data_IF_234050266289
#
_entry.id   IF_234050266289
#
_cell.length_a   1.000
_cell.length_b   1.000
_cell.length_c   1.000
_cell.angle_alpha   90.00
_cell.angle_beta   90.00
_cell.angle_gamma   90.00
#
_symmetry.space_group_name_H-M   'P 1'
#
loop_
_entity.id
_entity.type
_entity.pdbx_description
1 polymer ?
#
# COMPACT_ATOMS: atom_id res chain seq x y z
N UNK A 1 42.83 -71.15 22.80
CA UNK A 1 41.71 -69.76 22.42
C UNK A 1 42.53 -68.68 23.50
N UNK A 2 43.34 -67.64 22.97
CA UNK A 2 44.24 -66.72 23.64
C UNK A 2 44.06 -65.78 22.70
N UNK A 3 43.45 -64.38 23.15
CA UNK A 3 43.20 -62.99 22.04
C UNK A 3 44.41 -62.81 21.72
N UNK A 4 44.76 -62.49 20.40
CA UNK A 4 46.00 -61.54 19.92
C UNK A 4 45.15 -59.83 20.51
N UNK A 5 45.13 -59.18 20.88
CA UNK A 5 44.66 -57.92 20.53
C UNK A 5 45.89 -56.71 20.58
N UNK A 6 45.96 -56.83 19.23
CA UNK A 6 46.80 -56.01 18.39
C UNK A 6 46.58 -54.48 18.92
N UNK A 7 47.25 -53.40 19.43
CA UNK A 7 47.11 -51.92 19.84
C UNK A 7 47.29 -50.81 18.49
N UNK A 8 46.22 -50.57 17.70
CA UNK A 8 46.68 -49.61 16.80
C UNK A 8 46.80 -48.65 17.33
N UNK A 9 47.96 -47.69 17.04
CA UNK A 9 48.55 -46.65 16.74
C UNK A 9 47.98 -45.70 16.01
N UNK A 10 47.39 -44.48 16.59
CA UNK A 10 46.73 -43.79 16.04
C UNK A 10 47.52 -42.77 15.09
N UNK A 11 47.73 -42.69 14.27
CA UNK A 11 48.07 -41.72 13.34
C UNK A 11 47.49 -40.56 13.49
N UNK A 12 47.82 -39.34 14.21
CA UNK A 12 47.29 -37.75 13.73
C UNK A 12 47.07 -37.23 12.09
N UNK A 13 46.13 -37.07 11.40
CA UNK A 13 46.07 -36.43 10.43
C UNK A 13 44.48 -35.63 10.35
N UNK A 14 44.77 -33.84 10.57
CA UNK A 14 44.35 -33.20 9.43
C UNK A 14 44.45 -32.26 10.21
N UNK A 15 45.20 -31.19 10.00
CA UNK A 15 45.29 -30.08 10.03
C UNK A 15 45.67 -28.77 9.23
N UNK A 16 45.64 -29.24 7.85
CA UNK A 16 45.87 -28.48 6.80
C UNK A 16 44.56 -28.12 5.84
N UNK A 17 43.40 -27.84 6.82
CA UNK A 17 42.16 -27.20 5.91
C UNK A 17 41.89 -25.89 6.50
N UNK A 18 42.91 -24.95 6.83
CA UNK A 18 42.42 -23.58 7.33
C UNK A 18 42.27 -22.74 5.70
N UNK A 19 40.87 -22.01 5.46
CA UNK A 19 41.21 -20.73 4.30
C UNK A 19 42.47 -20.21 4.04
N UNK A 20 42.74 -19.68 3.29
CA UNK A 20 43.33 -18.42 3.49
C UNK A 20 42.77 -16.89 3.77
N UNK A 21 41.50 -17.33 3.64
CA UNK A 21 40.78 -15.87 4.21
C UNK A 21 41.01 -16.03 5.59
N UNK A 22 40.87 -17.59 6.71
CA UNK A 22 40.87 -17.89 7.82
C UNK A 22 42.29 -17.65 8.38
N UNK A 23 43.30 -17.78 7.47
CA UNK A 23 44.82 -17.74 8.11
C UNK A 23 45.23 -16.31 8.14
N UNK A 24 44.83 -15.37 7.08
CA UNK A 24 44.64 -13.85 7.23
C UNK A 24 43.53 -13.52 8.51
N UNK A 25 42.90 -13.78 8.77
CA UNK A 25 42.02 -13.22 9.88
C UNK A 25 42.92 -13.75 11.23
N UNK A 26 43.26 -14.84 11.90
CA UNK A 26 43.93 -15.26 12.37
C UNK A 26 45.64 -14.78 12.75
N UNK A 27 46.22 -14.09 11.39
CA UNK A 27 47.77 -13.22 11.64
C UNK A 27 47.00 -11.69 12.18
N UNK A 28 46.05 -11.29 12.13
CA UNK A 28 45.41 -9.92 12.61
C UNK A 28 45.27 -9.93 13.43
N UNK A 29 44.79 -11.34 14.08
CA UNK A 29 44.52 -11.33 15.65
C UNK A 29 45.59 -11.30 16.52
N UNK A 30 46.92 -11.80 15.75
CA UNK A 30 48.12 -11.84 16.58
C UNK A 30 48.99 -10.59 16.17
N UNK A 31 48.35 -9.49 15.70
CA UNK A 31 48.85 -8.09 15.63
C UNK A 31 50.23 -8.02 14.88
N UNK A 32 50.12 -8.54 13.66
CA UNK A 32 51.00 -8.79 12.39
C UNK A 32 50.36 -6.97 11.42
N UNK A 33 50.87 -6.29 11.49
CA UNK A 33 50.57 -5.23 10.39
C UNK A 33 50.55 -5.38 9.08
N UNK A 34 49.12 -5.12 8.75
CA UNK A 34 48.63 -5.13 7.75
C UNK A 34 49.31 -4.51 6.42
N UNK A 35 49.71 -5.09 5.18
CA UNK A 35 50.54 -4.53 4.04
C UNK A 35 49.56 -3.49 3.38
N UNK A 36 50.74 -1.85 3.44
CA UNK A 36 49.59 -1.05 3.33
C UNK A 36 48.48 -1.02 1.70
N UNK A 37 49.10 -1.77 0.50
CA UNK A 37 48.26 -2.13 -0.53
C UNK A 37 46.91 -2.56 0.15
N UNK A 38 46.58 -3.38 0.89
CA UNK A 38 45.81 -4.14 1.45
C UNK A 38 44.63 -3.53 2.34
N UNK A 39 45.48 -2.35 2.81
CA UNK A 39 44.56 -0.71 3.52
C UNK A 39 43.81 0.26 2.56
N UNK A 40 44.82 0.13 1.36
CA UNK A 40 44.61 0.92 0.39
C UNK A 40 43.55 0.26 -0.63
N UNK A 41 43.25 -1.05 -0.68
CA UNK A 41 41.80 -1.68 -1.57
C UNK A 41 41.10 -1.87 -0.22
N UNK A 42 40.97 -1.98 0.88
CA UNK A 42 39.77 -2.03 1.71
C UNK A 42 39.08 -0.36 1.61
N UNK A 43 40.34 0.46 1.79
CA UNK A 43 39.81 1.86 1.97
C UNK A 43 38.94 2.37 0.18
N UNK A 44 39.63 1.70 -0.60
CA UNK A 44 39.14 1.77 -2.14
C UNK A 44 37.18 1.17 -2.18
N UNK A 45 37.34 0.08 -1.48
CA UNK A 45 36.03 -0.24 -1.36
C UNK A 45 34.75 0.34 -0.48
N UNK A 46 35.63 1.46 0.23
CA UNK A 46 34.68 2.08 1.22
C UNK A 46 33.97 3.24 0.18
N UNK A 47 34.62 3.34 -0.83
CA UNK A 47 33.90 4.96 -1.46
C UNK A 47 33.49 4.45 -2.66
N UNK A 48 32.70 3.46 -2.50
CA UNK A 48 32.16 2.81 -4.31
C UNK A 48 30.43 2.94 -3.87
N UNK A 49 29.94 3.25 -2.15
CA UNK A 49 28.56 2.81 -2.12
C UNK A 49 28.00 4.16 -1.87
N UNK A 50 28.47 5.28 -1.91
CA UNK A 50 28.24 6.57 -1.61
C UNK A 50 27.13 7.57 -3.32
N UNK A 51 27.33 6.55 -4.20
CA UNK A 51 26.81 7.20 -5.44
C UNK A 51 25.31 6.84 -5.61
N UNK A 52 25.31 5.41 -5.13
CA UNK A 52 23.48 4.68 -5.45
C UNK A 52 22.83 5.41 -4.14
N UNK A 53 23.03 5.90 -3.27
CA UNK A 53 22.12 6.15 -1.80
C UNK A 53 21.84 7.82 -2.67
N UNK A 54 22.84 8.26 -2.89
CA UNK A 54 22.37 10.05 -3.27
C UNK A 54 20.78 9.79 -4.56
N UNK A 55 21.31 8.89 -5.56
CA UNK A 55 20.28 8.42 -6.57
C UNK A 55 19.40 8.16 -6.44
N UNK A 56 19.41 7.38 -5.61
CA UNK A 56 18.06 6.52 -5.18
C UNK A 56 17.25 7.72 -4.18
N UNK A 57 17.60 8.66 -3.56
CA UNK A 57 17.08 9.71 -2.92
C UNK A 57 16.42 10.98 -3.75
N UNK A 58 17.26 10.98 -4.44
CA UNK A 58 16.53 12.10 -5.62
C UNK A 58 15.50 11.18 -6.30
N UNK A 59 15.76 9.93 -6.88
CA UNK A 59 14.41 9.58 -7.39
C UNK A 59 12.96 9.34 -6.09
N UNK A 60 13.58 9.24 -4.98
CA UNK A 60 12.53 9.28 -3.72
C UNK A 60 11.74 10.84 -3.74
N UNK A 61 12.52 11.59 -3.95
CA UNK A 61 12.06 12.99 -3.69
C UNK A 61 11.10 13.46 -5.44
N UNK A 62 11.84 13.05 -6.66
CA UNK A 62 10.96 13.29 -7.50
C UNK A 62 9.39 12.68 -7.15
N UNK A 63 9.59 11.14 -6.97
CA UNK A 63 8.28 10.66 -6.64
C UNK A 63 7.48 11.35 -5.87
N UNK A 64 7.86 11.87 -4.61
CA UNK A 64 6.91 12.70 -3.89
C UNK A 64 6.84 14.11 -3.90
N UNK A 65 7.39 14.67 -4.96
CA UNK A 65 6.89 15.51 -6.03
C UNK A 65 5.45 15.28 -7.33
N UNK A 66 5.94 14.04 -7.87
CA UNK A 66 4.88 13.66 -8.34
C UNK A 66 3.26 13.36 -7.64
N UNK A 67 3.63 12.67 -7.19
CA UNK A 67 2.42 12.72 -6.01
C UNK A 67 1.75 13.65 -5.84
N UNK A 68 2.44 14.89 -4.91
CA UNK A 68 2.17 16.11 -4.56
C UNK A 68 1.10 17.05 -5.66
N UNK A 69 1.78 16.82 -7.04
CA UNK A 69 1.09 17.26 -8.03
C UNK A 69 -0.18 16.37 -8.80
N UNK A 70 -0.24 15.52 -7.96
CA UNK A 70 -1.41 14.42 -8.33
C UNK A 70 -1.09 13.12 -9.95
N UNK A 71 0.40 13.50 -9.93
CA UNK A 71 0.68 12.73 -11.42
C UNK A 71 1.55 11.06 -10.73
N UNK A 72 0.30 10.58 -10.41
CA UNK A 72 0.34 9.09 -9.79
C UNK A 72 1.25 7.70 -10.16
N UNK A 73 1.23 8.00 -11.55
CA UNK A 73 1.85 7.03 -12.14
C UNK A 73 3.01 7.40 -12.86
N UNK A 74 3.86 8.87 -12.98
CA UNK A 74 4.77 8.91 -13.04
C UNK A 74 5.96 8.48 -11.74
N UNK A 75 4.86 8.85 -10.05
CA UNK A 75 5.50 8.70 -9.21
C UNK A 75 5.52 7.46 -8.50
N UNK A 76 5.11 6.37 -9.33
CA UNK A 76 4.88 4.80 -9.23
C UNK A 76 6.46 4.33 -10.18
N UNK A 77 6.41 5.28 -11.02
CA UNK A 77 8.19 4.66 -12.06
C UNK A 77 9.01 5.21 -11.30
N UNK A 78 9.04 6.56 -10.56
CA UNK A 78 10.33 6.79 -9.88
C UNK A 78 10.71 6.29 -8.84
N UNK A 79 9.43 5.80 -8.00
CA UNK A 79 9.88 4.95 -6.89
C UNK A 79 10.25 3.40 -7.38
N UNK A 80 9.74 3.10 -7.81
CA UNK A 80 10.14 1.67 -8.74
C UNK A 80 11.54 1.74 -9.39
N UNK A 81 12.38 2.87 -10.10
CA UNK A 81 13.14 3.10 -10.38
C UNK A 81 14.10 2.98 -8.82
N UNK A 82 13.82 3.69 -7.51
CA UNK A 82 14.71 3.67 -6.61
C UNK A 82 15.31 2.39 -6.06
N UNK A 83 13.22 1.63 -5.96
CA UNK A 83 13.40 0.51 -5.42
C UNK A 83 14.60 -0.63 -6.27
N UNK A 84 14.73 -0.23 -7.79
CA UNK A 84 15.47 -1.43 -8.68
C UNK A 84 16.84 -0.87 -8.11
N UNK A 85 17.62 0.34 -7.89
CA UNK A 85 18.59 0.94 -7.52
C UNK A 85 19.31 0.56 -6.42
N UNK A 86 17.95 0.12 -5.49
CA UNK A 86 18.57 -0.45 -4.05
C UNK A 86 19.46 -1.79 -3.89
N UNK A 87 19.22 -2.90 -4.87
CA UNK A 87 19.91 -4.08 -4.49
C UNK A 87 19.23 -4.95 -3.85
N UNK A 88 18.45 -4.95 -3.70
CA UNK A 88 17.42 -6.04 -2.65
C UNK A 88 17.85 -5.51 -1.05
N UNK A 89 18.22 -4.51 -0.89
CA UNK A 89 18.58 -3.94 0.32
C UNK A 89 17.02 -3.45 0.92
N UNK A 90 16.86 -4.00 2.16
CA UNK A 90 15.88 -3.74 2.67
C UNK A 90 16.11 -2.95 4.10
N UNK A 91 15.63 -1.40 3.99
CA UNK A 91 16.25 -0.63 5.48
C UNK A 91 15.42 0.53 5.08
N UNK A 92 15.42 1.56 6.13
CA UNK A 92 14.28 2.36 6.64
C UNK A 92 14.19 3.35 4.87
N UNK A 93 15.32 3.84 4.50
CA UNK A 93 15.13 4.54 3.09
C UNK A 93 14.04 3.43 2.05
N UNK A 94 14.06 2.73 2.18
CA UNK A 94 13.14 1.38 1.14
C UNK A 94 12.02 1.25 1.74
N UNK A 95 11.73 1.18 3.20
CA UNK A 95 10.55 1.14 3.56
C UNK A 95 9.78 2.15 3.70
N UNK A 96 10.21 3.44 3.45
CA UNK A 96 9.84 4.88 3.32
C UNK A 96 9.51 4.64 1.70
N UNK A 97 10.03 4.69 1.05
CA UNK A 97 9.68 4.27 -0.72
C UNK A 97 8.79 4.13 -0.88
N UNK A 98 8.50 3.07 -0.43
CA UNK A 98 7.48 1.79 -0.13
C UNK A 98 5.96 1.96 0.15
N UNK A 99 6.20 3.26 1.68
CA UNK A 99 5.26 3.95 1.84
C UNK A 99 4.29 4.68 0.83
N UNK A 100 5.40 5.55 0.33
CA UNK A 100 4.76 6.77 -0.74
C UNK A 100 4.13 5.85 -1.94
N UNK A 101 4.99 4.95 -2.39
CA UNK A 101 4.45 4.10 -3.50
C UNK A 101 2.86 3.53 -2.99
N UNK A 102 2.80 2.74 -1.89
CA UNK A 102 1.63 2.16 -0.95
C UNK A 102 0.71 3.54 -1.62
N UNK A 103 0.81 4.83 -1.23
CA UNK A 103 0.07 6.49 -1.15
C UNK A 103 -0.50 6.42 -3.02
N UNK A 104 0.86 6.20 -3.45
CA UNK A 104 0.54 6.58 -5.13
C UNK A 104 -0.32 5.14 -5.62
N UNK A 105 -0.29 4.17 -5.45
CA UNK A 105 -1.05 2.91 -5.94
C UNK A 105 -2.45 3.06 -5.49
N UNK A 106 -2.83 3.35 -4.11
CA UNK A 106 -4.33 3.90 -3.88
C UNK A 106 -4.49 4.90 -4.61
N UNK A 107 -3.71 6.11 -4.46
CA UNK A 107 -4.14 7.04 -5.25
C UNK A 107 -4.39 6.87 -6.88
N UNK A 108 -4.02 5.66 -7.43
CA UNK A 108 -4.22 5.56 -8.92
C UNK A 108 -5.30 4.68 -9.07
N UNK A 109 -6.28 3.95 -8.02
CA UNK A 109 -6.71 2.73 -7.73
C UNK A 109 -6.47 1.88 -7.80
N UNK A 110 -5.03 1.56 -7.70
CA UNK A 110 -4.76 0.06 -7.85
C UNK A 110 -4.87 -0.65 -6.58
N UNK A 111 -5.80 -0.62 -6.33
CA UNK A 111 -6.09 -1.03 -4.13
C UNK A 111 -5.42 -2.30 -3.96
N UNK A 112 -5.14 -2.98 -4.90
CA UNK A 112 -4.82 -4.71 -4.81
C UNK A 112 -3.02 -4.40 -4.88
N UNK A 113 -2.42 -3.27 -5.53
CA UNK A 113 -0.93 -3.35 -5.35
C UNK A 113 -0.75 -2.93 -4.03
N UNK A 114 -1.79 -1.91 -3.63
CA UNK A 114 -1.54 -0.65 -2.47
C UNK A 114 -1.62 -1.79 -1.35
N UNK A 115 -2.93 -2.55 -1.11
CA UNK A 115 -2.64 -3.62 -0.19
C UNK A 115 -1.28 -4.61 -0.46
N UNK A 116 -0.77 -5.26 -1.28
CA UNK A 116 0.48 -5.87 -1.30
C UNK A 116 1.65 -5.15 -0.90
N UNK A 117 1.98 -4.10 -1.00
CA UNK A 117 2.77 -3.40 -0.55
C UNK A 117 2.46 -2.83 1.11
N UNK A 118 1.65 -2.31 1.91
CA UNK A 118 1.13 -1.91 3.10
C UNK A 118 1.76 -3.53 4.06
N UNK A 119 0.77 -4.62 3.15
CA UNK A 119 1.05 -6.08 3.84
C UNK A 119 2.50 -6.25 4.38
N UNK A 120 3.31 -6.13 3.27
CA UNK A 120 4.69 -5.77 3.01
C UNK A 120 5.64 -5.10 4.08
N UNK A 121 4.86 -3.80 4.08
CA UNK A 121 5.45 -3.00 5.07
C UNK A 121 4.96 -3.42 6.36
N UNK A 122 4.01 -4.15 6.96
CA UNK A 122 3.58 -4.15 8.27
C UNK A 122 4.62 -5.96 8.36
N UNK A 123 4.47 -6.79 7.72
CA UNK A 123 5.42 -7.64 7.87
C UNK A 123 6.62 -7.85 8.42
N UNK A 124 7.36 -6.87 7.69
CA UNK A 124 8.75 -6.45 7.77
C UNK A 124 8.94 -5.59 8.90
N UNK A 125 8.20 -4.26 8.72
CA UNK A 125 8.61 -2.80 9.87
C UNK A 125 7.33 -3.18 11.08
N UNK A 126 7.02 -4.11 11.03
CA UNK A 126 5.84 -3.81 11.90
C UNK A 126 4.30 -3.32 11.73
N UNK A 127 3.37 -3.03 12.61
CA UNK A 127 2.44 -2.78 12.11
C UNK A 127 1.89 -1.18 13.12
N UNK A 128 2.59 0.01 11.97
CA UNK A 128 2.77 1.14 12.26
C UNK A 128 1.58 1.63 11.57
N UNK A 129 1.57 2.93 12.59
CA UNK A 129 0.57 4.14 12.48
C UNK A 129 0.09 4.50 11.20
N UNK A 130 0.86 4.93 10.10
CA UNK A 130 1.10 5.41 8.92
C UNK A 130 0.29 4.08 8.38
N UNK A 131 0.87 2.84 8.36
CA UNK A 131 0.11 1.80 7.52
C UNK A 131 -0.93 1.53 8.28
N UNK A 132 -1.75 1.42 9.22
CA UNK A 132 -2.80 1.51 9.68
C UNK A 132 -3.94 2.24 8.89
N UNK A 133 -3.08 3.48 8.69
CA UNK A 133 -4.36 4.57 7.99
C UNK A 133 -4.24 4.75 6.34
N UNK A 134 -3.57 3.60 6.29
CA UNK A 134 -4.17 3.68 4.53
C UNK A 134 -4.05 2.08 4.55
N UNK A 135 -4.48 0.96 5.26
CA UNK A 135 -5.22 0.08 5.48
C UNK A 135 -6.78 0.21 5.75
N UNK A 136 -7.10 0.75 6.44
CA UNK A 136 -8.08 1.49 6.83
C UNK A 136 -8.97 1.96 5.57
N UNK A 137 -8.18 2.90 4.63
CA UNK A 137 -8.60 3.26 3.77
C UNK A 137 -9.12 2.34 2.39
N UNK A 138 -7.86 1.04 2.43
CA UNK A 138 -8.33 0.05 1.40
C UNK A 138 -9.22 -0.89 2.38
N UNK A 139 -10.14 -0.67 3.41
CA UNK A 139 -10.36 -1.94 4.07
C UNK A 139 -12.05 -1.14 3.76
N UNK A 140 -11.66 -0.01 3.32
CA UNK A 140 -13.49 1.27 3.28
C UNK A 140 -13.76 1.21 1.72
N UNK A 141 -12.24 1.04 0.65
CA UNK A 141 -12.50 0.93 -0.54
C UNK A 141 -13.09 -0.25 -1.12
N UNK A 142 -12.27 -1.81 -0.37
CA UNK A 142 -13.24 -3.36 -0.51
C UNK A 142 -14.76 -3.08 0.10
N UNK A 143 -14.96 -2.64 1.05
CA UNK A 143 -16.46 -2.10 1.29
C UNK A 143 -17.46 -1.69 0.94
N UNK A 144 -16.56 -0.57 0.30
CA UNK A 144 -17.84 0.56 -1.00
C UNK A 144 -17.98 -0.59 -2.35
N UNK A 145 -17.15 -1.64 -2.68
CA UNK A 145 -16.98 -2.37 -3.82
C UNK A 145 -18.16 -3.17 -3.48
N UNK A 146 -17.75 -3.82 -2.34
CA UNK A 146 -19.27 -4.72 -2.34
C UNK A 146 -20.45 -4.46 -1.42
N UNK A 147 -21.00 -3.01 -1.54
CA UNK A 147 -21.95 -2.54 -1.27
C UNK A 147 -22.67 -1.88 -3.01
N UNK A 148 -21.72 -1.54 -3.70
CA UNK A 148 -22.11 -1.30 -4.85
C UNK A 148 -22.69 -2.88 -5.58
N UNK A 149 -21.71 -3.63 -5.44
CA UNK A 149 -22.11 -5.33 -5.61
C UNK A 149 -23.77 -5.65 -5.48
N UNK A 150 -23.66 -5.54 -3.63
CA UNK A 150 -25.08 -5.73 -2.99
C UNK A 150 -26.10 -4.39 -4.02
N UNK A 151 -26.08 -3.56 -3.95
CA UNK A 151 -27.20 -2.80 -4.67
C UNK A 151 -27.52 -3.37 -6.14
N UNK A 152 -26.76 -3.67 -7.05
CA UNK A 152 -26.16 -4.23 -8.24
C UNK A 152 -27.46 -5.31 -7.96
N UNK A 153 -27.18 -5.96 -7.21
CA UNK A 153 -28.07 -7.37 -6.67
C UNK A 153 -29.23 -7.16 -5.71
N UNK A 154 -29.29 -5.88 -5.90
CA UNK A 154 -30.81 -5.36 -5.14
C UNK A 154 -30.99 -6.11 -3.47
N UNK A 155 -29.50 -6.08 -3.34
CA UNK A 155 -29.98 -6.58 -1.67
C UNK A 155 -29.32 -5.52 -0.72
N UNK A 156 -30.44 -4.52 -0.62
CA UNK A 156 -30.25 -3.43 0.23
C UNK A 156 -29.90 -3.23 1.35
N UNK A 157 -30.57 -4.92 2.34
CA UNK A 157 -29.92 -4.92 3.47
C UNK A 157 -28.10 -4.72 3.87
N UNK A 158 -27.57 -5.65 3.14
CA UNK A 158 -26.16 -5.75 2.71
C UNK A 158 -25.65 -4.49 2.12
N UNK A 159 -25.90 -3.65 1.38
CA UNK A 159 -25.46 -2.00 1.36
C UNK A 159 -25.46 -1.64 1.91
N UNK A 160 -26.36 -1.26 3.02
CA UNK A 160 -26.98 -0.04 4.16
C UNK A 160 -25.40 -0.64 4.87
N UNK A 161 -25.61 -1.79 5.30
CA UNK A 161 -24.59 -2.41 6.36
C UNK A 161 -23.06 -2.06 5.85
N UNK A 162 -22.61 -2.64 4.65
CA UNK A 162 -21.29 -2.28 3.90
C UNK A 162 -20.56 -0.23 3.72
N UNK A 163 -21.80 0.40 3.95
CA UNK A 163 -21.69 2.18 3.29
C UNK A 163 -21.50 2.37 4.80
N UNK A 164 -22.31 1.96 6.01
CA UNK A 164 -22.44 2.53 6.91
C UNK A 164 -20.67 1.99 7.68
N UNK A 165 -20.42 0.32 7.37
CA UNK A 165 -18.89 -0.18 7.92
C UNK A 165 -17.77 0.67 7.17
N UNK A 166 -18.15 1.36 5.89
CA UNK A 166 -17.05 2.10 5.11
C UNK A 166 -17.05 3.29 6.08
N UNK A 167 -17.67 4.24 6.15
CA UNK A 167 -18.14 5.29 7.12
C UNK A 167 -17.61 5.77 8.24
N UNK A 168 -17.94 5.11 9.28
CA UNK A 168 -17.22 4.16 10.50
C UNK A 168 -15.79 4.20 10.06
N UNK A 169 -14.97 4.09 9.15
CA UNK A 169 -13.60 4.01 8.74
C UNK A 169 -13.08 4.95 8.55
N UNK A 170 -14.41 6.21 8.11
CA UNK A 170 -13.57 7.23 8.27
C UNK A 170 -13.55 8.29 6.76
N UNK A 171 -13.76 7.26 5.56
CA UNK A 171 -14.02 7.80 4.20
C UNK A 171 -15.66 8.44 4.31
N UNK A 172 -15.58 9.76 4.06
CA UNK A 172 -16.82 10.38 4.23
C UNK A 172 -16.65 11.03 3.22
N UNK A 173 -16.30 11.31 2.17
CA UNK A 173 -15.67 12.84 0.68
C UNK A 173 -15.51 11.74 -0.33
N UNK A 174 -15.36 10.16 0.01
CA UNK A 174 -15.69 9.50 -1.20
C UNK A 174 -16.34 9.70 -2.74
N UNK A 175 -16.16 9.73 -3.56
CA UNK A 175 -17.11 9.65 -4.96
C UNK A 175 -17.62 8.65 -4.49
N UNK A 176 -17.28 7.40 -4.90
CA UNK A 176 -18.02 6.28 -4.91
C UNK A 176 -19.22 5.94 -4.13
N UNK A 177 -18.47 6.09 -2.66
CA UNK A 177 -19.71 6.38 -1.19
C UNK A 177 -20.69 7.29 -1.77
N UNK A 178 -20.50 8.05 -1.91
CA UNK A 178 -21.48 9.32 -1.68
C UNK A 178 -22.03 9.17 -2.81
N UNK A 179 -22.22 8.50 -4.61
CA UNK A 179 -22.79 8.22 -5.56
C UNK A 179 -23.81 6.50 -5.04
N UNK A 180 -23.22 5.47 -4.00
CA UNK A 180 -23.93 4.41 -3.72
C UNK A 180 -24.85 4.67 -2.52
N UNK A 181 -24.52 5.59 -1.65
CA UNK A 181 -25.81 6.51 -0.85
C UNK A 181 -26.61 7.00 -1.73
N UNK A 182 -26.90 7.59 -2.86
CA UNK A 182 -27.78 8.02 -3.40
C UNK A 182 -28.65 6.99 -4.14
N UNK A 183 -27.92 6.10 -4.41
CA UNK A 183 -28.31 4.69 -5.18
C UNK A 183 -29.29 3.74 -4.22
N UNK A 184 -28.81 3.70 -2.77
CA UNK A 184 -29.54 3.18 -1.62
C UNK A 184 -30.85 3.85 -1.55
N UNK A 185 -30.98 5.32 -1.46
CA UNK A 185 -31.95 5.79 -0.78
C UNK A 185 -32.46 5.75 -2.19
N UNK A 186 -32.92 5.58 -3.37
CA UNK A 186 -33.46 5.60 -4.22
C UNK A 186 -34.01 3.98 -4.33
N UNK A 187 -33.66 3.52 -4.24
CA UNK A 187 -33.81 1.54 -4.08
C UNK A 187 -34.98 1.68 -3.22
N UNK A 188 -34.82 2.44 -2.34
CA UNK A 188 -35.42 1.99 -0.56
C UNK A 188 -37.03 3.19 -0.76
N UNK A 189 -36.95 3.75 -2.12
CA UNK A 189 -38.02 4.75 -1.94
C UNK A 189 -37.83 6.35 -1.39
N UNK A 190 -36.76 6.40 -0.52
CA UNK A 190 -36.61 7.63 0.04
C UNK A 190 -35.87 8.85 -1.16
N UNK A 191 -36.95 9.48 -1.37
CA UNK A 191 -36.89 9.68 -2.84
C UNK A 191 -36.90 11.12 -2.11
N UNK A 192 -36.57 12.48 -1.48
CA UNK A 192 -36.47 13.31 -0.69
C UNK A 192 -34.68 13.40 -0.88
N UNK A 193 -34.88 12.45 0.13
CA UNK A 193 -33.26 12.36 0.74
C UNK A 193 -32.08 12.02 -0.54
N UNK A 194 -32.69 11.20 -1.22
CA UNK A 194 -32.25 10.94 -2.82
C UNK A 194 -31.80 11.75 -3.11
N UNK A 195 -32.72 12.87 -4.16
CA UNK A 195 -32.69 14.19 -4.50
C UNK A 195 -31.96 15.47 -4.04
N UNK A 196 -31.91 15.19 -2.29
CA UNK A 196 -31.05 16.01 -1.62
C UNK A 196 -29.76 15.75 -2.03
N UNK A 197 -29.15 14.27 -1.56
CA UNK A 197 -27.80 13.72 -1.25
C UNK A 197 -27.11 14.00 -3.07
N UNK A 198 -28.15 13.45 -3.74
CA UNK A 198 -27.67 13.83 -5.76
C UNK A 198 -27.16 15.31 -6.46
N UNK A 199 -27.82 16.44 -5.67
CA UNK A 199 -27.81 17.82 -6.03
C UNK A 199 -26.42 18.04 -5.23
N UNK A 200 -26.18 18.09 -3.77
CA UNK A 200 -25.05 17.70 -3.13
C UNK A 200 -24.04 17.18 -3.78
N UNK A 201 -24.02 16.15 -4.20
CA UNK A 201 -22.82 15.15 -5.05
C UNK A 201 -22.20 16.55 -6.33
N UNK A 202 -23.48 16.71 -6.61
CA UNK A 202 -23.18 17.51 -8.36
C UNK A 202 -22.68 18.48 -8.35
N UNK A 203 -22.13 19.11 -6.69
CA UNK A 203 -22.10 20.48 -6.59
C UNK A 203 -20.26 20.13 -6.18
N UNK A 204 -20.19 19.21 -6.03
CA UNK A 204 -18.39 18.86 -6.64
C UNK A 204 -18.00 18.35 -7.52
N UNK A 205 -18.94 17.12 -7.90
CA UNK A 205 -19.29 16.24 -9.30
C UNK A 205 -19.97 16.74 -10.44
N UNK A 206 -19.63 18.21 -10.52
CA UNK A 206 -21.01 18.79 -11.91
C UNK A 206 -20.37 18.47 -13.23
N UNK A 207 -19.87 17.58 -13.46
CA UNK A 207 -19.37 17.00 -14.95
C UNK A 207 -20.42 15.57 -14.83
N UNK A 208 -20.58 14.45 -13.96
CA UNK A 208 -20.77 13.88 -13.53
C UNK A 208 -21.97 13.78 -14.38
N UNK A 209 -22.28 12.96 -15.48
CA UNK A 209 -23.84 12.56 -16.54
C UNK A 209 -24.28 11.21 -16.20
N UNK A 210 -24.26 10.72 -15.17
CA UNK A 210 -24.86 9.80 -14.96
C UNK A 210 -25.96 10.55 -13.56
N UNK A 211 -24.91 11.05 -12.28
CA UNK A 211 -25.87 12.11 -11.38
C UNK A 211 -26.52 12.92 -11.68
N UNK A 212 -26.19 13.83 -13.18
CA UNK A 212 -27.31 14.70 -14.06
C UNK A 212 -28.26 13.95 -14.25
N UNK A 213 -28.59 12.41 -15.06
CA UNK A 213 -29.67 11.58 -14.94
C UNK A 213 -30.61 11.19 -14.13
N UNK A 214 -29.99 10.77 -12.96
CA UNK A 214 -30.97 10.25 -11.55
C UNK A 214 -31.18 11.87 -10.67
N UNK A 215 -30.41 12.98 -10.98
CA UNK A 215 -31.08 14.40 -10.45
C UNK A 215 -32.55 14.62 -11.37
N UNK A 216 -32.94 14.76 -12.34
CA UNK A 216 -33.83 14.39 -13.42
C UNK A 216 -34.64 13.45 -13.01
N UNK A 217 -34.24 12.30 -12.78
CA UNK A 217 -35.56 11.20 -12.38
C UNK A 217 -35.81 11.53 -11.09
N UNK A 218 -34.92 11.83 -10.23
CA UNK A 218 -35.72 12.06 -8.61
C UNK A 218 -36.82 13.26 -8.69
N UNK A 219 -36.28 14.67 -9.73
CA UNK A 219 -37.06 15.63 -9.89
C UNK A 219 -38.50 15.08 -9.86
N UNK A 220 -38.45 13.77 -11.32
CA UNK A 220 -40.03 14.25 -11.17
C UNK A 220 -40.99 13.12 -10.19
N UNK A 221 -39.67 12.11 -9.12
CA UNK A 221 -40.57 11.43 -8.04
C UNK A 221 -40.89 12.49 -6.86
N UNK A 222 -40.10 13.48 -6.47
CA UNK A 222 -40.66 14.60 -5.78
C UNK A 222 -41.79 15.24 -6.19
N UNK A 223 -41.79 15.68 -7.43
CA UNK A 223 -42.85 16.76 -8.21
C UNK A 223 -44.30 15.71 -7.83
N UNK A 224 -44.28 15.05 -7.70
CA UNK A 224 -45.04 13.74 -7.86
C UNK A 224 -45.78 13.42 -6.57
N UNK A 225 -44.87 13.18 -5.71
CA UNK A 225 -44.97 13.05 -4.45
C UNK A 225 -45.71 14.98 -3.89
N UNK A 226 -45.38 16.21 -4.00
CA UNK A 226 -45.95 17.39 -3.75
C UNK A 226 -46.84 17.46 -4.27
N UNK A 227 -47.43 16.91 -5.57
CA UNK A 227 -48.56 16.95 -5.85
C UNK A 227 -49.55 15.99 -5.70
N UNK A 228 -49.73 15.65 -4.95
CA UNK A 228 -50.04 14.17 -4.25
C UNK A 228 -50.31 13.87 -2.81
N UNK A 229 -51.34 14.81 -1.98
CA UNK A 229 -52.42 14.81 -0.81
C UNK A 229 -51.90 13.24 -0.16
N UNK A 230 -52.35 12.26 -1.20
CA UNK A 230 -52.08 10.96 -0.79
C UNK A 230 -51.12 10.49 -0.29
N UNK A 231 -50.11 10.95 -0.93
CA UNK A 231 -48.53 10.22 -0.73
C UNK A 231 -47.78 10.83 0.14
N UNK A 232 -47.82 12.51 0.01
CA UNK A 232 -47.42 13.09 1.39
C UNK A 232 -47.27 12.22 3.04
N UNK A 233 -48.53 11.47 3.13
CA UNK A 233 -48.61 10.91 4.30
C UNK A 233 -47.60 10.06 4.86
N UNK A 234 -47.37 8.99 3.49
CA UNK A 234 -46.51 7.91 3.59
C UNK A 234 -45.38 7.90 4.03
N UNK A 235 -44.91 9.00 4.02
CA UNK A 235 -43.39 8.71 4.86
C UNK A 235 -43.05 9.02 6.59
#
# INVERSE_FOLDING_TARGET
MAMQTEVASVQPERTDRISESVKIMLKYIIGEKLPGRILVILALMLFLTSCSSKKINDLRLKGIEELQKAKYEDAIESFNEAMELSDGKVGELQLDIMTYRAEAEYMTGDYEAAQKTIDTLREVDGDKENYRKIQSQLDAKKLITEATEALNNGDCDTARQKLDEASALGIKNDRELRFDEIVYLEKTAQWEAAYNAVKEYLEQYPSDKEAKRELKFLETRVDALESNEALSNLQ
#
